data_IF_520901769720
#
_entry.id   IF_520901769720
#
_cell.length_a   1.000
_cell.length_b   1.000
_cell.length_c   1.000
_cell.angle_alpha   90.00
_cell.angle_beta   90.00
_cell.angle_gamma   90.00
#
_symmetry.space_group_name_H-M   'P 1'
#
loop_
_entity.id
_entity.type
_entity.pdbx_description
1 polymer ?
#
# COMPACT_ATOMS: atom_id res chain seq x y z
N UNK A 1 -38.34 -45.41 9.61
CA UNK A 1 -37.53 -44.39 10.60
C UNK A 1 -35.88 -44.27 10.17
N UNK A 2 -35.77 -44.21 9.10
CA UNK A 2 -34.16 -44.21 8.64
C UNK A 2 -33.52 -43.57 7.70
N UNK A 3 -34.44 -42.71 7.12
CA UNK A 3 -34.39 -41.94 6.23
C UNK A 3 -33.85 -40.22 6.65
N UNK A 4 -34.71 -40.01 8.02
CA UNK A 4 -34.25 -38.69 7.86
C UNK A 4 -32.95 -38.54 9.09
N UNK A 5 -32.03 -39.35 9.41
CA UNK A 5 -30.84 -39.30 10.27
C UNK A 5 -29.79 -39.05 9.68
N UNK A 6 -29.89 -39.67 8.10
CA UNK A 6 -28.91 -39.26 7.55
C UNK A 6 -28.19 -37.70 6.23
N UNK A 7 -30.01 -37.41 6.05
CA UNK A 7 -30.00 -36.02 5.62
C UNK A 7 -29.88 -34.85 6.37
N UNK A 8 -29.91 -34.86 7.66
CA UNK A 8 -29.74 -33.69 9.15
C UNK A 8 -28.10 -33.90 8.94
N UNK A 9 -27.82 -35.29 9.09
CA UNK A 9 -25.70 -35.26 9.23
C UNK A 9 -25.46 -34.66 7.56
N UNK A 10 -26.42 -34.94 6.78
CA UNK A 10 -25.32 -34.21 5.37
C UNK A 10 -25.47 -32.33 5.50
N UNK A 11 -26.86 -32.14 6.37
CA UNK A 11 -27.14 -30.63 6.07
C UNK A 11 -26.17 -30.18 7.23
N UNK A 12 -25.99 -30.87 7.86
CA UNK A 12 -24.78 -30.31 9.03
C UNK A 12 -23.05 -30.36 8.48
N UNK A 13 -22.90 -31.47 7.54
CA UNK A 13 -21.70 -31.18 7.89
C UNK A 13 -21.38 -29.74 6.16
N UNK A 14 -22.79 -29.42 5.11
CA UNK A 14 -22.39 -28.79 4.77
C UNK A 14 -22.48 -27.18 5.34
N UNK A 15 -22.52 -27.09 6.13
CA UNK A 15 -22.57 -25.30 6.61
C UNK A 15 -21.44 -25.45 8.03
N UNK A 16 -20.46 -26.41 7.83
CA UNK A 16 -18.91 -26.00 8.89
C UNK A 16 -18.52 -24.94 8.13
N UNK A 17 -18.09 -23.84 8.19
CA UNK A 17 -17.40 -23.05 7.85
C UNK A 17 -15.90 -23.22 8.03
N UNK A 18 -15.23 -23.77 6.63
CA UNK A 18 -13.84 -24.02 6.80
C UNK A 18 -13.22 -22.91 7.54
N UNK A 19 -12.62 -22.74 8.32
CA UNK A 19 -11.54 -22.12 8.95
C UNK A 19 -10.56 -22.09 7.88
N UNK A 20 -10.06 -21.35 7.50
CA UNK A 20 -8.89 -21.02 6.97
C UNK A 20 -7.57 -21.34 7.60
N UNK A 21 -6.81 -22.60 7.87
CA UNK A 21 -5.20 -22.11 8.63
C UNK A 21 -4.56 -20.95 8.30
N UNK A 22 -4.75 -20.51 9.69
CA UNK A 22 -4.57 -19.47 10.00
C UNK A 22 -3.16 -19.11 9.23
N UNK A 23 -3.12 -18.08 7.96
CA UNK A 23 -2.00 -17.31 7.80
C UNK A 23 -1.50 -17.33 8.90
N UNK A 24 -0.76 -17.95 9.03
CA UNK A 24 0.61 -17.45 10.38
C UNK A 24 1.02 -16.10 9.70
N UNK A 25 0.16 -15.14 10.61
CA UNK A 25 0.73 -13.30 10.17
C UNK A 25 2.00 -13.35 10.87
N UNK A 26 3.31 -13.59 10.01
CA UNK A 26 4.35 -13.09 10.57
C UNK A 26 3.70 -11.50 11.03
N UNK A 27 3.94 -11.44 12.40
CA UNK A 27 3.85 -10.26 12.90
C UNK A 27 5.70 -9.71 12.37
N UNK A 28 6.21 -9.46 11.75
CA UNK A 28 6.90 -8.77 11.65
C UNK A 28 7.02 -8.03 12.36
N UNK A 29 8.16 -7.77 13.55
CA UNK A 29 7.82 -6.91 14.21
C UNK A 29 8.17 -5.61 13.88
N UNK A 30 7.62 -4.28 13.47
CA UNK A 30 8.05 -3.22 13.33
C UNK A 30 9.01 -2.59 13.42
N UNK A 31 10.24 -2.61 12.61
CA UNK A 31 11.61 -2.55 11.83
C UNK A 31 12.01 -0.62 12.67
N UNK A 32 11.68 -0.21 13.54
CA UNK A 32 11.83 1.03 14.06
C UNK A 32 12.56 1.72 13.20
N UNK A 33 12.30 3.17 12.41
CA UNK A 33 12.94 4.24 11.50
C UNK A 33 14.20 4.39 12.11
N UNK A 34 14.87 4.94 11.95
CA UNK A 34 16.11 5.37 12.23
C UNK A 34 15.82 6.66 12.77
N UNK A 35 16.90 6.86 14.32
CA UNK A 35 16.72 7.83 14.68
C UNK A 35 17.11 9.43 13.97
N UNK A 36 16.06 10.46 13.36
CA UNK A 36 16.52 11.82 12.77
C UNK A 36 15.97 13.06 13.81
N UNK A 37 16.70 13.94 13.48
CA UNK A 37 16.43 15.38 13.57
C UNK A 37 14.62 15.78 12.93
N UNK A 38 13.91 16.77 13.35
CA UNK A 38 13.01 17.40 13.23
C UNK A 38 13.29 18.24 12.08
N UNK A 39 14.55 19.32 11.74
CA UNK A 39 14.66 19.42 10.62
C UNK A 39 14.83 18.58 9.29
N UNK A 40 15.53 17.17 9.65
CA UNK A 40 15.98 16.21 8.34
C UNK A 40 13.97 15.75 8.15
N UNK A 41 13.36 15.63 9.04
CA UNK A 41 12.33 15.06 8.68
C UNK A 41 11.17 15.68 8.03
N UNK A 42 11.26 17.24 8.10
CA UNK A 42 11.06 18.03 7.35
C UNK A 42 11.45 18.70 6.09
N UNK A 43 12.97 18.18 5.79
CA UNK A 43 13.17 18.21 3.96
C UNK A 43 12.70 16.74 3.65
N UNK A 44 12.96 15.47 4.43
CA UNK A 44 12.57 14.65 3.82
C UNK A 44 11.11 14.30 3.32
N UNK A 45 9.99 15.15 4.37
CA UNK A 45 8.40 15.01 4.04
C UNK A 45 8.63 15.95 3.06
N UNK A 46 8.99 17.09 2.72
CA UNK A 46 8.98 18.37 1.18
C UNK A 46 9.51 17.50 -0.04
N UNK A 47 10.76 16.74 0.04
CA UNK A 47 10.76 15.87 -0.73
C UNK A 47 9.76 14.97 -1.19
N UNK A 48 9.28 13.83 -0.25
CA UNK A 48 8.26 13.05 -0.43
C UNK A 48 7.11 13.82 -1.23
N UNK A 49 6.51 14.78 -0.61
CA UNK A 49 5.53 16.10 -1.47
C UNK A 49 6.28 16.53 -2.61
N UNK A 50 7.36 16.86 -3.33
CA UNK A 50 7.82 17.03 -4.58
C UNK A 50 7.42 15.83 -5.39
N UNK A 51 7.63 14.91 -5.08
CA UNK A 51 7.90 13.87 -5.92
C UNK A 51 6.67 13.16 -6.46
N UNK A 52 5.89 13.61 -6.83
CA UNK A 52 4.67 13.65 -7.72
C UNK A 52 4.63 13.80 -9.23
N UNK A 53 3.69 13.09 -10.31
CA UNK A 53 3.26 13.71 -11.31
C UNK A 53 2.44 14.73 -11.78
N UNK A 54 2.56 15.59 -12.90
CA UNK A 54 2.07 16.80 -12.92
C UNK A 54 0.41 16.18 -12.98
N UNK A 55 -0.18 17.52 -12.35
CA UNK A 55 -1.95 16.97 -12.72
C UNK A 55 -2.42 17.27 -13.92
N UNK A 56 -3.62 16.07 -14.46
CA UNK A 56 -4.27 16.59 -15.65
C UNK A 56 -5.04 17.81 -16.29
N UNK A 57 -5.22 18.54 -15.51
CA UNK A 57 -5.53 19.41 -16.02
C UNK A 57 -4.77 20.52 -16.14
N UNK A 58 -3.60 20.39 -15.83
CA UNK A 58 -2.49 21.68 -16.02
C UNK A 58 -1.79 21.14 -17.47
N UNK A 59 -2.06 20.37 -18.23
CA UNK A 59 -1.55 19.44 -19.57
C UNK A 59 -2.83 20.01 -20.40
N UNK A 60 -3.98 20.28 -19.93
CA UNK A 60 -4.93 20.92 -20.62
C UNK A 60 -5.32 22.57 -20.78
N UNK A 61 -4.25 22.93 -19.86
CA UNK A 61 -4.08 24.63 -20.13
C UNK A 61 -3.79 25.10 -21.35
N UNK A 62 -4.47 25.85 -22.26
CA UNK A 62 -3.94 26.55 -23.32
C UNK A 62 -2.28 27.01 -23.04
N UNK A 63 -1.82 27.34 -24.49
CA UNK A 63 0.01 27.77 -23.99
C UNK A 63 1.36 27.07 -22.85
N UNK A 64 0.30 25.81 -22.56
CA UNK A 64 1.19 25.22 -21.58
C UNK A 64 2.54 24.48 -22.46
N UNK A 65 3.76 24.80 -22.26
CA UNK A 65 4.76 23.75 -22.65
C UNK A 65 5.15 23.00 -21.85
N UNK A 66 4.90 22.72 -20.73
CA UNK A 66 4.90 21.27 -19.49
C UNK A 66 4.06 20.17 -19.78
N UNK A 67 5.09 19.18 -20.16
CA UNK A 67 4.52 18.06 -20.76
C UNK A 67 4.68 16.83 -19.05
N UNK A 68 5.83 16.67 -18.86
CA UNK A 68 6.45 15.86 -17.53
C UNK A 68 6.89 16.79 -16.30
N UNK A 69 7.08 16.00 -15.38
CA UNK A 69 8.05 17.24 -14.29
C UNK A 69 9.36 16.45 -14.48
N UNK A 70 10.15 17.45 -15.25
CA UNK A 70 11.69 16.71 -15.21
C UNK A 70 12.32 16.97 -14.23
N UNK A 71 11.66 17.51 -12.81
CA UNK A 71 12.60 17.06 -11.39
C UNK A 71 12.10 16.06 -10.51
N UNK A 72 11.01 15.30 -10.86
CA UNK A 72 10.72 14.06 -10.43
C UNK A 72 11.89 13.22 -10.05
N UNK A 73 12.45 12.46 -8.66
CA UNK A 73 13.29 11.42 -8.23
C UNK A 73 13.06 10.26 -8.32
N UNK A 74 13.85 9.13 -8.63
CA UNK A 74 13.59 7.71 -7.76
C UNK A 74 14.77 7.61 -7.03
N UNK A 75 14.39 7.07 -5.75
CA UNK A 75 15.00 6.92 -4.96
C UNK A 75 16.21 5.71 -5.32
N UNK A 76 16.24 4.78 -6.28
CA UNK A 76 17.21 4.10 -6.78
C UNK A 76 18.63 4.83 -7.59
N UNK A 77 18.02 5.50 -8.05
CA UNK A 77 18.96 6.48 -9.14
C UNK A 77 19.41 7.35 -8.47
N UNK A 78 18.61 8.57 -7.64
CA UNK A 78 19.46 9.68 -7.19
C UNK A 78 19.23 9.85 -6.14
N UNK A 79 20.50 10.30 -4.68
CA UNK A 79 20.32 10.46 -3.67
C UNK A 79 19.87 11.69 -3.51
N UNK A 80 19.27 12.00 -2.30
CA UNK A 80 19.31 13.24 -1.65
C UNK A 80 20.36 14.01 -0.74
N UNK A 81 21.26 14.04 -1.36
CA UNK A 81 22.38 14.30 -0.94
C UNK A 81 22.59 15.98 -0.24
N UNK A 82 22.22 15.83 1.32
CA UNK A 82 22.39 17.07 2.56
C UNK A 82 23.07 15.94 3.33
#
# INVERSE_FOLDING_TARGET
MSICFSFLTQFYEYYQPILPPVLSFNLQQPKMPSHKTFMIKKKLAKKQRQNRPIPYWIRMRTDNTIRYNAKRRHWRRTKLGF
#
